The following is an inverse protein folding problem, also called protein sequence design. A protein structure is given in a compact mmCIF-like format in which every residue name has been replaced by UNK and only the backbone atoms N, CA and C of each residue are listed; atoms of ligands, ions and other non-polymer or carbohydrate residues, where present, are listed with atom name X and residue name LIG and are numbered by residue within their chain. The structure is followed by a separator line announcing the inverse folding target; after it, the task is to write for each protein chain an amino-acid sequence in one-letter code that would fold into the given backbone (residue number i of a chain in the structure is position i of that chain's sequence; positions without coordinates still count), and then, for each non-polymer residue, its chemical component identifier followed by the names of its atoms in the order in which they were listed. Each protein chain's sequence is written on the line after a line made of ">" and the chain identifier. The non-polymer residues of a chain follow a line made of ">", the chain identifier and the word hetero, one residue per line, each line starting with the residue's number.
data_IF_872626026548
#
_entry.id   IF_872626026548
#
_cell.length_a   1.000
_cell.length_b   1.000
_cell.length_c   1.000
_cell.angle_alpha   90.00
_cell.angle_beta   90.00
_cell.angle_gamma   90.00
#
_symmetry.space_group_name_H-M   'P 1'
#
loop_
_entity.id
_entity.type
_entity.pdbx_description
1 polymer ?
#
# COMPACT_ATOMS: atom_id res chain seq x y z
N UNK A 1 -10.02 -20.01 -1.85
CA UNK A 1 -9.53 -19.06 -0.63
C UNK A 1 -8.12 -18.23 -1.11
N UNK A 2 -7.38 -18.95 -1.83
CA UNK A 2 -5.66 -18.39 -2.68
C UNK A 2 -5.93 -17.06 -3.05
N UNK A 3 -7.13 -16.40 -3.32
CA UNK A 3 -6.85 -15.20 -4.25
C UNK A 3 -7.23 -14.09 -3.53
N UNK A 4 -7.58 -14.11 -2.47
CA UNK A 4 -7.94 -12.73 -1.47
C UNK A 4 -6.54 -11.99 -1.05
N UNK A 5 -5.37 -12.72 -1.22
CA UNK A 5 -4.50 -12.00 -0.35
C UNK A 5 -3.61 -11.18 -1.64
N UNK A 6 -3.82 -10.90 -2.81
CA UNK A 6 -3.26 -10.49 -3.60
C UNK A 6 -3.18 -8.92 -3.75
N UNK A 7 -4.23 -8.17 -3.40
CA UNK A 7 -4.23 -6.71 -3.54
C UNK A 7 -4.30 -5.90 -2.73
N UNK A 8 -4.60 -6.39 -1.53
CA UNK A 8 -4.96 -5.13 -0.29
C UNK A 8 -3.62 -4.69 0.04
N UNK A 9 -2.33 -4.55 0.01
CA UNK A 9 -1.13 -3.98 0.74
C UNK A 9 -0.97 -3.20 -0.46
N UNK A 10 -1.19 -2.71 -1.67
CA UNK A 10 -0.66 -2.01 -2.49
C UNK A 10 -1.84 -0.79 -2.98
N UNK A 11 -1.58 0.24 -1.82
CA UNK A 11 -2.58 1.49 -1.59
C UNK A 11 -1.95 2.31 -2.65
N UNK A 12 -2.58 3.36 -2.89
CA UNK A 12 -2.82 4.80 -3.59
C UNK A 12 -1.20 5.85 -3.09
N UNK A 13 -1.17 5.24 -2.00
CA UNK A 13 -0.40 6.22 -1.05
C UNK A 13 1.48 5.82 -1.94
N UNK A 14 1.34 4.59 -2.50
CA UNK A 14 2.77 4.47 -3.01
C UNK A 14 3.15 5.15 -4.31
N UNK A 15 1.96 5.26 -5.15
CA UNK A 15 1.96 6.16 -6.40
C UNK A 15 2.23 7.59 -6.29
N UNK A 16 1.70 8.16 -4.72
CA UNK A 16 1.32 9.91 -4.94
C UNK A 16 2.53 9.71 -3.59
N UNK A 17 1.85 9.00 -2.68
CA UNK A 17 3.02 9.28 -1.21
C UNK A 17 4.32 9.57 -1.12
N UNK A 18 4.82 8.60 -1.88
CA UNK A 18 6.28 7.92 -2.15
C UNK A 18 7.12 9.31 -2.58
N UNK A 19 6.73 10.26 -3.59
CA UNK A 19 7.47 11.28 -3.56
C UNK A 19 7.44 12.41 -2.44
N UNK A 20 7.09 12.29 -1.28
CA UNK A 20 7.39 12.83 -0.45
C UNK A 20 9.07 12.08 0.62
N UNK A 21 8.99 11.15 0.05
CA UNK A 21 9.82 9.94 0.77
C UNK A 21 11.07 10.42 -0.17
N UNK A 22 11.04 10.11 -1.71
CA UNK A 22 11.81 10.74 -2.55
C UNK A 22 12.29 12.30 -2.13
N UNK A 23 11.30 13.17 -2.23
CA UNK A 23 11.87 14.60 -1.79
C UNK A 23 12.42 14.26 -1.04
N UNK A 24 12.58 13.90 0.39
CA UNK A 24 13.17 14.08 1.60
C UNK A 24 14.98 13.37 1.50
N UNK A 25 15.02 11.89 0.95
CA UNK A 25 16.02 11.27 1.24
C UNK A 25 17.13 10.60 -0.03
N UNK A 26 16.27 11.94 -1.19
CA UNK A 26 17.24 11.35 -2.74
C UNK A 26 16.70 9.99 -3.10
N UNK A 27 17.65 9.84 -3.82
CA UNK A 27 17.87 8.52 -4.25
C UNK A 27 18.28 7.20 -3.26
N UNK A 28 18.47 7.64 -1.90
CA UNK A 28 18.40 6.37 -0.87
C UNK A 28 16.90 6.26 -0.43
N UNK A 29 16.04 6.41 -0.49
CA UNK A 29 15.07 6.56 -0.54
C UNK A 29 14.64 4.82 -0.48
N UNK A 30 15.53 4.05 -2.07
CA UNK A 30 15.05 3.07 -2.17
C UNK A 30 15.44 2.59 -0.89
N UNK A 31 16.47 2.85 0.11
CA UNK A 31 16.73 2.28 1.43
C UNK A 31 16.03 2.28 2.70
N UNK A 32 15.17 3.11 2.02
CA UNK A 32 13.97 3.90 3.02
C UNK A 32 12.88 2.57 3.02
N UNK A 33 12.46 2.11 2.15
CA UNK A 33 11.59 1.56 1.69
C UNK A 33 11.87 -0.23 1.72
N UNK A 34 13.36 -0.28 1.24
CA UNK A 34 14.06 -1.62 2.04
C UNK A 34 13.95 -2.09 3.27
N UNK A 35 14.55 -0.67 3.83
CA UNK A 35 14.55 -1.00 5.10
C UNK A 35 12.96 -1.25 5.97
N UNK A 36 12.10 -1.19 5.51
CA UNK A 36 10.51 -0.86 6.30
C UNK A 36 9.52 -1.96 5.58
N UNK A 37 10.38 -2.13 4.80
CA UNK A 37 9.69 -3.77 4.01
C UNK A 37 10.54 -4.96 4.22
N UNK A 38 11.94 -4.85 4.80
CA UNK A 38 12.73 -5.81 6.07
C UNK A 38 11.60 -5.88 7.13
N UNK A 39 11.56 -4.98 7.93
CA UNK A 39 10.90 -5.11 8.70
C UNK A 39 9.44 -5.66 9.10
N UNK A 40 8.67 -4.90 7.46
CA UNK A 40 7.16 -5.73 7.81
C UNK A 40 7.28 -7.24 7.42
N UNK A 41 8.35 -7.73 6.61
CA UNK A 41 8.38 -9.11 6.55
C UNK A 41 8.61 -9.95 7.86
N UNK A 42 9.40 -9.47 8.76
CA UNK A 42 9.86 -9.76 9.95
C UNK A 42 8.64 -9.62 10.59
N UNK A 43 7.83 -8.87 11.11
CA UNK A 43 6.56 -8.76 11.50
C UNK A 43 5.42 -9.88 11.27
N UNK A 44 5.17 -9.64 9.62
CA UNK A 44 4.22 -10.82 9.26
C UNK A 44 4.49 -12.11 9.03
N UNK A 45 6.31 -12.31 9.49
CA UNK A 45 6.59 -13.67 9.54
C UNK A 45 5.90 -14.48 11.29
N UNK A 46 6.13 -12.91 11.93
CA UNK A 46 6.23 -13.27 13.26
C UNK A 46 4.61 -13.31 14.00
N UNK A 47 3.68 -12.42 12.84
CA UNK A 47 2.23 -12.57 12.84
C UNK A 47 1.74 -14.47 12.37
N UNK A 48 2.50 -14.94 11.44
CA UNK A 48 2.33 -15.76 10.62
C UNK A 48 1.94 -16.86 12.16
N UNK A 49 3.01 -17.12 12.33
CA UNK A 49 3.84 -18.02 13.24
C UNK A 49 2.87 -18.34 14.30
N UNK A 50 2.73 -17.37 15.08
CA UNK A 50 1.70 -16.56 16.37
C UNK A 50 0.25 -17.33 15.74
N UNK A 51 0.06 -16.94 15.05
CA UNK A 51 -1.47 -17.65 13.70
C UNK A 51 -1.59 -18.93 13.58
N UNK A 52 -0.75 -19.73 13.46
CA UNK A 52 0.08 -21.12 13.61
C UNK A 52 -0.13 -21.88 14.65
N UNK A 53 0.34 -20.93 15.64
CA UNK A 53 0.69 -21.71 16.91
C UNK A 53 -0.40 -21.19 17.73
N UNK A 54 -1.43 -20.76 17.90
CA UNK A 54 -2.63 -19.90 18.46
C UNK A 54 -3.76 -19.44 17.90
N UNK A 55 -4.60 -20.11 16.68
CA UNK A 55 -5.88 -19.61 16.03
C UNK A 55 -6.90 -18.92 16.79
N UNK A 56 -6.22 -17.57 16.89
CA UNK A 56 -7.55 -16.58 17.50
C UNK A 56 -8.13 -15.96 16.67
N UNK A 57 -9.18 -16.03 16.96
CA UNK A 57 -10.40 -15.06 16.23
C UNK A 57 -10.05 -13.42 17.17
N UNK A 58 -9.56 -12.44 15.99
CA UNK A 58 -8.96 -11.69 16.84
C UNK A 58 -7.76 -11.03 16.37
N UNK A 59 -7.05 -12.29 15.47
CA UNK A 59 -5.46 -11.86 14.93
C UNK A 59 -4.43 -11.32 16.24
N UNK A 60 -3.54 -10.42 16.03
CA UNK A 60 -2.62 -10.05 16.67
C UNK A 60 -2.98 -8.95 18.04
N UNK A 61 -4.40 -8.65 17.96
CA UNK A 61 -5.05 -8.00 19.14
C UNK A 61 -4.87 -8.92 20.60
N UNK A 62 -5.56 -10.47 20.38
CA UNK A 62 -5.31 -11.35 20.98
C UNK A 62 -4.33 -11.60 21.37
N UNK A 63 -3.16 -12.15 20.54
CA UNK A 63 -1.63 -12.43 21.10
C UNK A 63 -1.10 -11.19 21.86
N UNK A 64 -1.13 -9.74 21.51
CA UNK A 64 -0.89 -8.80 22.16
C UNK A 64 -2.15 -8.97 23.78
N UNK A 65 -3.15 -9.20 24.21
CA UNK A 65 -3.75 -9.83 25.62
C UNK A 65 -3.40 -10.82 25.86
N UNK A 66 -2.92 -11.85 25.31
CA UNK A 66 -2.21 -13.19 26.02
C UNK A 66 -0.73 -13.04 26.51
N UNK A 67 -0.18 -12.39 25.80
CA UNK A 67 1.52 -11.99 26.42
C UNK A 67 1.85 -10.39 27.41
N UNK A 68 0.98 -9.54 27.02
CA UNK A 68 0.77 -8.32 27.67
C UNK A 68 0.05 -7.92 28.96
N UNK A 69 -1.23 -9.07 28.57
CA UNK A 69 -2.92 -8.75 29.58
C UNK A 69 -3.48 -7.85 28.93
N UNK A 70 -5.24 -7.61 29.81
CA UNK A 70 -5.93 -7.20 28.65
C UNK A 70 -5.89 -5.51 28.17
N UNK A 71 -5.23 -4.90 29.18
CA UNK A 71 -5.08 -3.17 28.83
C UNK A 71 -4.21 -3.39 27.47
N UNK A 72 -3.38 -4.37 27.35
CA UNK A 72 -2.73 -4.60 25.96
C UNK A 72 -3.42 -5.08 25.24
N UNK A 73 -4.06 -6.20 25.10
CA UNK A 73 -5.24 -6.39 23.62
C UNK A 73 -6.07 -5.28 23.98
N UNK A 74 -6.67 -4.34 24.11
CA UNK A 74 -7.81 -3.28 24.60
C UNK A 74 -7.22 -2.36 23.80
N UNK A 75 -6.05 -1.29 24.18
CA UNK A 75 -5.58 -0.50 23.34
C UNK A 75 -5.12 -0.88 21.66
N UNK A 76 -4.32 -2.12 21.92
CA UNK A 76 -4.00 -2.39 20.17
C UNK A 76 -5.26 -2.26 19.48
N UNK A 77 -6.10 -3.08 20.14
CA UNK A 77 -7.75 -3.34 19.09
C UNK A 77 -8.06 -1.92 18.95
N UNK A 78 -8.11 -1.28 19.72
CA UNK A 78 -8.86 0.53 19.52
C UNK A 78 -7.80 1.39 18.68
N UNK A 79 -6.70 1.09 18.90
CA UNK A 79 -5.20 1.98 17.96
C UNK A 79 -5.51 0.89 16.46
N UNK A 80 -5.63 0.10 16.56
CA UNK A 80 -6.31 -0.41 15.02
C UNK A 80 -7.39 0.06 14.71
N UNK A 81 -8.41 -0.38 15.27
CA UNK A 81 -9.58 0.41 14.51
C UNK A 81 -9.80 1.77 14.16
N UNK A 82 -8.88 2.88 15.34
CA UNK A 82 -9.01 3.71 14.86
C UNK A 82 -8.24 3.99 13.81
N UNK A 83 -6.85 3.97 13.35
CA UNK A 83 -5.76 3.68 12.66
C UNK A 83 -6.78 3.53 11.29
N UNK A 84 -7.71 2.29 10.44
CA UNK A 84 -8.32 2.48 9.58
C UNK A 84 -9.62 2.56 9.66
N UNK A 85 -10.27 3.81 10.55
CA UNK A 85 -11.21 4.90 10.49
C UNK A 85 -10.43 5.96 9.52
N UNK A 86 -9.34 6.64 10.27
CA UNK A 86 -8.69 7.13 9.58
C UNK A 86 -7.99 7.08 8.02
N UNK A 87 -7.24 5.73 7.95
CA UNK A 87 -7.22 5.26 6.65
C UNK A 87 -8.46 5.19 5.59
N UNK A 88 -9.64 5.30 5.59
CA UNK A 88 -10.94 4.86 4.86
C UNK A 88 -11.29 6.70 4.44
N UNK A 89 -10.92 7.62 5.74
CA UNK A 89 -11.62 8.87 5.18
C UNK A 89 -10.41 9.10 4.53
N UNK A 90 -9.24 8.91 4.67
CA UNK A 90 -8.15 9.77 3.98
C UNK A 90 -7.87 8.88 2.35
N UNK A 91 -8.61 8.19 2.34
CA UNK A 91 -8.32 7.18 0.87
C UNK A 91 -9.89 8.40 0.25
N UNK A 92 -10.99 8.02 0.83
CA UNK A 92 -11.75 8.27 0.15
C UNK A 92 -11.98 9.88 -0.49
N UNK A 93 -11.15 10.86 0.64
CA UNK A 93 -11.02 12.09 0.07
C UNK A 93 -9.96 12.04 -1.37
N UNK A 94 -9.24 11.17 -1.12
CA UNK A 94 -8.13 10.99 -2.51
C UNK A 94 -8.91 10.65 -3.53
N UNK A 95 -9.91 9.55 -3.71
CA UNK A 95 -10.29 8.97 -4.80
C UNK A 95 -11.85 9.95 -5.12
N UNK A 96 -12.14 10.96 -4.13
CA UNK A 96 -13.25 12.38 -4.42
C UNK A 96 -11.98 13.49 -5.77
N UNK A 97 -10.64 13.50 -4.99
CA UNK A 97 -10.34 14.85 -5.89
C UNK A 97 -9.45 14.14 -7.29
N UNK A 98 -9.73 12.65 -7.51
CA UNK A 98 -9.58 11.96 -8.79
C UNK A 98 -10.52 12.22 -9.54
N UNK A 99 -11.84 11.90 -9.05
CA UNK A 99 -13.23 12.03 -9.59
C UNK A 99 -13.65 13.63 -9.76
N UNK A 100 -13.29 14.14 -9.15
CA UNK A 100 -13.67 15.57 -9.11
C UNK A 100 -12.91 16.32 -10.07
N UNK A 101 -11.41 15.76 -10.54
CA UNK A 101 -10.61 16.02 -11.62
C UNK A 101 -11.47 15.95 -12.75
N UNK A 102 -12.82 14.92 -13.34
CA UNK A 102 -12.64 14.16 -14.34
C UNK A 102 -14.24 15.01 -14.09
N UNK A 103 -15.19 14.99 -13.71
CA UNK A 103 -16.36 15.41 -13.37
C UNK A 103 -16.09 16.98 -12.36
N UNK A 104 -15.76 18.30 -12.54
CA UNK A 104 -15.36 19.33 -11.58
C UNK A 104 -16.80 19.93 -11.20
N UNK A 105 -18.13 19.71 -11.95
CA UNK A 105 -19.60 20.27 -11.56
C UNK A 105 -19.65 19.53 -9.85
N UNK A 106 -19.28 18.06 -9.69
CA UNK A 106 -19.48 17.86 -8.60
C UNK A 106 -18.78 18.10 -7.04
N UNK A 107 -19.28 18.57 -6.03
CA UNK A 107 -18.84 18.62 -5.03
C UNK A 107 -17.91 17.95 -4.48
N UNK A 108 -16.30 18.13 -3.60
CA UNK A 108 -15.65 16.66 -3.41
C UNK A 108 -16.22 16.23 -2.04
N UNK A 109 -17.18 16.49 -1.26
CA UNK A 109 -17.47 15.98 -0.39
C UNK A 109 -18.68 15.08 -0.60
N UNK A 110 -19.40 15.43 -1.88
CA UNK A 110 -20.88 14.34 -2.48
C UNK A 110 -19.78 13.06 -3.06
N UNK A 111 -18.76 13.00 -3.52
CA UNK A 111 -17.93 11.92 -4.48
C UNK A 111 -17.60 11.28 -2.76
N UNK A 112 -16.78 11.95 -1.93
CA UNK A 112 -16.29 10.92 -0.50
C UNK A 112 -17.67 10.29 0.06
N UNK A 113 -18.94 10.89 0.14
CA UNK A 113 -19.98 10.46 0.51
C UNK A 113 -20.53 9.23 -0.32
N UNK A 114 -20.64 9.57 -1.94
CA UNK A 114 -20.87 8.50 -2.39
C UNK A 114 -20.04 7.24 -2.52
N UNK A 115 -18.82 7.54 -2.42
CA UNK A 115 -18.16 6.36 -2.08
C UNK A 115 -17.78 5.73 -1.51
N UNK A 116 -18.18 6.06 0.00
CA UNK A 116 -18.13 5.28 1.38
C UNK A 116 -19.56 4.54 1.93
N UNK A 117 -20.79 5.32 0.92
CA UNK A 117 -21.51 4.77 0.72
C UNK A 117 -21.88 3.27 -0.09
N UNK A 118 -20.94 3.38 -1.19
CA UNK A 118 -21.37 2.38 -2.06
C UNK A 118 -20.39 1.46 -1.36
N UNK A 119 -19.28 1.41 -0.89
CA UNK A 119 -18.66 0.70 -0.06
C UNK A 119 -18.62 -0.05 1.36
N UNK A 120 -19.88 0.89 1.38
CA UNK A 120 -19.96 0.30 2.82
C UNK A 120 -21.85 -0.71 2.73
N UNK A 121 -22.28 -0.44 1.51
CA UNK A 121 -23.42 -1.05 0.97
C UNK A 121 -23.23 -2.42 0.54
N UNK A 122 -21.51 -2.68 -0.50
CA UNK A 122 -21.34 -3.78 -1.28
C UNK A 122 -20.44 -4.59 -0.07
N UNK A 123 -19.97 -3.91 1.36
CA UNK A 123 -19.49 -4.68 2.40
C UNK A 123 -20.92 -5.48 3.28
N UNK A 124 -21.74 -4.65 2.82
CA UNK A 124 -23.22 -5.45 3.91
C UNK A 124 -24.19 -6.75 3.17
N UNK A 125 -23.82 -6.72 1.92
CA UNK A 125 -24.56 -7.47 0.81
C UNK A 125 -23.69 -8.81 1.07
N UNK A 126 -23.02 -9.09 0.82
CA UNK A 126 -22.25 -10.36 1.19
C UNK A 126 -20.56 -10.21 0.93
N UNK A 127 -19.47 -10.93 2.12
CA UNK A 127 -18.58 -11.38 1.86
C UNK A 127 -18.11 -11.88 0.92
N UNK A 128 -18.14 -12.37 -0.34
CA UNK A 128 -18.20 -13.02 -1.78
C UNK A 128 -17.85 -11.66 -2.33
N UNK A 129 -18.53 -10.63 -2.44
CA UNK A 129 -18.82 -9.66 -3.17
C UNK A 129 -17.12 -8.78 -3.03
N UNK A 130 -17.11 -8.88 -1.54
CA UNK A 130 -15.65 -8.26 -1.25
C UNK A 130 -14.35 -8.79 -1.83
N UNK A 131 -14.54 -10.00 -1.84
CA UNK A 131 -13.21 -10.67 -2.62
C UNK A 131 -12.86 -11.08 -4.24
N UNK A 132 -14.39 -10.76 -4.58
CA UNK A 132 -14.38 -10.71 -5.91
C UNK A 132 -14.08 -9.51 -6.39
N UNK A 133 -14.30 -8.45 -5.78
CA UNK A 133 -14.16 -6.79 -6.03
C UNK A 133 -12.24 -6.74 -5.89
N UNK A 134 -12.07 -7.24 -4.83
CA UNK A 134 -10.33 -6.36 -4.26
C UNK A 134 -9.52 -8.37 -5.50
N UNK A 135 -10.04 -8.99 -6.07
CA UNK A 135 -9.08 -9.56 -7.30
C UNK A 135 -9.17 -8.45 -8.04
N UNK A 136 -10.11 -8.19 -8.91
CA UNK A 136 -10.43 -7.18 -9.62
C UNK A 136 -9.21 -6.33 -10.07
N UNK A 137 -9.24 -5.23 -8.50
CA UNK A 137 -8.54 -4.23 -7.96
C UNK A 137 -7.11 -4.29 -7.97
N UNK A 138 -6.47 -5.47 -7.33
CA UNK A 138 -5.80 -6.53 -7.61
C UNK A 138 -4.84 -6.61 -9.10
N UNK A 139 -5.57 -7.29 -9.67
CA UNK A 139 -4.72 -7.25 -10.78
C UNK A 139 -4.93 -6.17 -11.72
N UNK A 140 -5.70 -5.00 -11.59
CA UNK A 140 -5.06 -3.87 -12.28
C UNK A 140 -4.19 -3.41 -11.86
N UNK A 141 -3.91 -3.35 -10.71
CA UNK A 141 -2.58 -2.64 -9.88
C UNK A 141 -1.52 -3.65 -9.78
N UNK A 142 -1.48 -4.77 -10.28
CA UNK A 142 0.05 -5.35 -10.00
C UNK A 142 0.02 -5.34 -12.00
N UNK A 143 -0.82 -5.11 -12.71
CA UNK A 143 -0.69 -5.24 -14.55
C UNK A 143 -0.01 -4.02 -14.47
N UNK A 144 -0.58 -2.65 -13.89
CA UNK A 144 0.34 -1.25 -14.00
C UNK A 144 1.14 -1.11 -13.65
N UNK A 145 2.10 -1.86 -12.31
CA UNK A 145 3.67 -1.56 -11.76
C UNK A 145 4.19 -2.59 -12.64
N UNK A 146 3.64 -3.58 -12.63
CA UNK A 146 4.37 -4.81 -14.28
C UNK A 146 4.74 -3.68 -15.43
N UNK A 147 3.77 -3.19 -16.07
CA UNK A 147 3.97 -2.63 -17.30
C UNK A 147 4.95 -1.17 -17.23
N UNK A 148 4.69 -0.84 -15.79
CA UNK A 148 5.52 0.55 -14.98
C UNK A 148 6.94 0.11 -14.91
N UNK A 149 7.35 -1.19 -14.47
CA UNK A 149 8.53 -1.64 -14.16
C UNK A 149 9.49 -1.92 -15.36
N UNK A 150 8.71 -2.50 -16.62
CA UNK A 150 9.21 -3.17 -17.40
C UNK A 150 9.38 -2.17 -18.59
N UNK A 151 8.47 -1.12 -18.84
CA UNK A 151 8.74 0.02 -19.49
C UNK A 151 10.00 1.02 -19.19
N UNK A 152 10.32 1.51 -17.51
CA UNK A 152 11.08 2.46 -17.07
C UNK A 152 12.43 1.21 -17.01
N UNK A 153 12.40 -0.12 -16.84
CA UNK A 153 13.88 -1.13 -16.90
C UNK A 153 14.18 -0.64 -18.61
N UNK A 154 13.28 -0.47 -19.51
CA UNK A 154 13.95 -1.00 -20.90
C UNK A 154 14.16 0.66 -21.18
N UNK A 155 13.68 1.60 -20.69
CA UNK A 155 14.56 2.86 -20.93
C UNK A 155 15.99 3.03 -20.31
N UNK A 156 15.78 2.57 -18.72
CA UNK A 156 16.62 3.05 -18.23
C UNK A 156 18.11 2.15 -18.65
N UNK A 157 18.03 0.79 -19.60
CA UNK A 157 19.11 -0.32 -20.18
C UNK A 157 19.15 0.73 -21.32
N UNK A 158 18.66 1.86 -22.11
CA UNK A 158 18.60 2.42 -23.70
C UNK A 158 18.08 1.56 -24.49
N UNK A 159 17.49 0.68 -24.43
CA UNK A 159 16.04 -0.18 -24.99
C UNK A 159 15.04 0.12 -25.71
N UNK A 160 15.04 1.87 -24.90
CA UNK A 160 13.53 2.48 -25.68
C UNK A 160 14.27 3.43 -26.13
N UNK A 161 12.99 3.66 -27.34
CA UNK A 161 12.98 5.47 -28.08
C UNK A 161 13.56 6.52 -27.31
N UNK A 162 14.60 6.69 -27.44
CA UNK A 162 14.53 7.84 -27.17
C UNK A 162 15.09 8.26 -25.42
N UNK A 163 16.10 6.86 -25.19
CA UNK A 163 16.27 6.99 -23.78
C UNK A 163 18.06 7.45 -23.60
N UNK A 164 17.94 8.42 -22.54
CA UNK A 164 19.15 8.75 -22.11
C UNK A 164 19.43 7.87 -20.85
N UNK A 165 20.63 6.77 -21.02
CA UNK A 165 20.97 6.11 -19.19
C UNK A 165 20.25 6.89 -18.33
N UNK A 166 19.40 6.55 -17.53
CA UNK A 166 19.16 6.38 -16.20
C UNK A 166 19.88 7.03 -14.93
N UNK A 167 20.86 5.55 -14.82
CA UNK A 167 22.17 5.10 -13.99
C UNK A 167 22.73 6.60 -13.69
N UNK A 168 23.20 7.32 -14.20
CA UNK A 168 24.20 8.74 -13.59
C UNK A 168 22.89 10.00 -12.70
N UNK A 169 21.34 9.80 -12.49
CA UNK A 169 20.96 10.35 -12.42
C UNK A 169 20.99 9.87 -10.33
N UNK A 170 21.07 8.71 -10.36
CA UNK A 170 21.12 8.19 -8.52
C UNK A 170 22.86 9.00 -8.30
N UNK A 171 23.31 9.73 -9.03
CA UNK A 171 24.20 10.12 -8.32
C UNK A 171 24.56 11.75 -8.65
N UNK A 172 24.12 11.99 -10.01
CA UNK A 172 24.01 13.50 -10.24
C UNK A 172 23.95 14.69 -9.20
N UNK A 173 22.64 14.10 -8.51
CA UNK A 173 22.61 15.60 -7.51
C UNK A 173 22.63 15.72 -5.96
N UNK A 174 24.17 15.37 -5.86
CA UNK A 174 25.46 15.01 -4.61
C UNK A 174 25.26 13.83 -4.19
N UNK A 175 25.30 12.58 -5.13
CA UNK A 175 25.14 11.23 -4.83
C UNK A 175 24.26 10.70 -4.66
N UNK A 176 24.19 9.52 -3.96
CA UNK A 176 23.29 8.51 -3.74
C UNK A 176 22.38 8.69 -2.80
N UNK A 177 23.37 9.38 -1.34
CA UNK A 177 22.82 9.72 -0.32
C UNK A 177 23.06 11.14 0.09
N UNK A 178 22.37 12.12 -0.52
CA UNK A 178 22.83 13.81 -0.47
C UNK A 178 22.55 14.01 0.56
N UNK A 179 21.51 13.96 1.50
CA UNK A 179 21.33 14.90 3.07
C UNK A 179 21.15 14.02 4.13
N UNK A 180 22.57 12.91 4.31
CA UNK A 180 22.88 11.62 4.89
C UNK A 180 21.80 10.44 5.17
N UNK A 181 22.20 10.13 6.40
CA UNK A 181 21.13 9.00 6.78
C UNK A 181 19.99 9.29 7.31
N UNK A 182 20.27 10.28 8.21
CA UNK A 182 18.95 10.62 9.10
C UNK A 182 17.70 10.90 8.22
N UNK A 183 17.47 11.61 7.08
CA UNK A 183 16.26 11.33 5.71
C UNK A 183 16.42 9.90 5.63
N UNK A 184 17.15 8.97 5.32
CA UNK A 184 16.78 7.47 5.47
C UNK A 184 15.53 6.92 5.82
N UNK A 185 16.36 7.34 7.39
CA UNK A 185 15.54 6.76 8.29
C UNK A 185 14.49 6.93 9.17
N UNK A 186 14.24 8.32 8.64
CA UNK A 186 12.67 9.12 8.84
C UNK A 186 11.77 8.48 7.48
N UNK A 187 12.16 8.61 6.06
CA UNK A 187 11.78 8.11 5.44
C UNK A 187 10.93 6.88 5.64
N UNK A 188 12.18 5.87 5.99
CA UNK A 188 11.87 4.52 6.84
C UNK A 188 10.53 4.68 7.46
N UNK A 189 10.20 5.43 8.17
CA UNK A 189 9.02 5.82 9.33
C UNK A 189 7.78 5.95 8.55
N UNK A 190 7.60 7.01 7.62
CA UNK A 190 6.71 7.28 7.08
C UNK A 190 6.51 6.17 5.27
N UNK A 191 7.30 5.63 5.59
CA UNK A 191 7.15 4.60 4.26
C UNK A 191 6.15 3.45 5.05
N UNK A 192 6.19 3.10 6.47
CA UNK A 192 5.35 2.13 7.06
C UNK A 192 3.98 2.52 6.62
N UNK A 193 3.54 4.04 6.40
CA UNK A 193 2.31 4.18 5.92
C UNK A 193 1.79 3.20 4.42
N UNK A 194 2.90 3.01 3.58
CA UNK A 194 2.58 2.35 2.56
C UNK A 194 2.70 0.78 2.71
N UNK A 195 2.74 0.56 3.50
CA UNK A 195 2.60 -1.19 3.81
C UNK A 195 1.69 -2.00 4.99
N UNK A 196 1.27 -0.40 5.26
CA UNK A 196 -0.18 -1.31 6.16
C UNK A 196 -1.36 -1.77 5.53
N UNK A 197 -1.88 -2.63 5.66
CA UNK A 197 -3.12 -4.34 4.90
C UNK A 197 -2.27 -5.66 4.44
N UNK A 198 -0.78 -5.18 4.56
CA UNK A 198 -0.59 -6.74 4.93
C UNK A 198 -0.75 -7.62 5.67
N UNK A 199 -0.70 -7.23 6.89
CA UNK A 199 -1.64 -7.71 8.36
C UNK A 199 -2.76 -8.50 7.97
N UNK A 200 -3.52 -7.64 6.83
CA UNK A 200 -4.93 -8.39 6.46
C UNK A 200 -4.79 -9.45 6.67
N UNK A 201 -3.85 -9.86 5.24
CA UNK A 201 -3.59 -11.02 4.77
C UNK A 201 -3.53 -12.82 5.82
N UNK A 202 -2.33 -12.07 7.09
CA UNK A 202 -2.40 -12.75 7.64
C UNK A 202 -3.60 -13.53 8.97
N UNK A 203 -4.23 -12.21 9.13
CA UNK A 203 -5.86 -12.78 9.52
C UNK A 203 -6.63 -13.51 8.68
N UNK A 204 -6.57 -12.83 7.45
CA UNK A 204 -7.27 -13.98 6.74
C UNK A 204 -6.61 -15.69 6.56
N UNK A 205 -5.12 -15.80 6.68
CA UNK A 205 -4.66 -16.43 6.24
C UNK A 205 -4.85 -17.80 7.17
N UNK A 206 -4.96 -17.00 8.77
CA UNK A 206 -5.30 -17.65 10.04
C UNK A 206 -6.57 -18.19 9.69
N UNK A 207 -7.67 -18.13 8.77
CA UNK A 207 -8.87 -18.39 9.10
C UNK A 207 -9.05 -19.43 8.32
N UNK A 208 -8.14 -19.47 7.18
CA UNK A 208 -8.03 -20.98 6.34
C UNK A 208 -7.83 -21.92 7.17
N UNK A 209 -8.53 -23.26 5.94
CA UNK A 209 -8.70 -24.61 6.31
C UNK A 209 -6.59 -25.09 6.43
N UNK A 210 -5.80 -24.87 5.98
CA UNK A 210 -4.94 -25.37 6.09
C UNK A 210 -3.62 -23.70 6.51
N UNK A 211 -3.81 -23.60 7.63
CA UNK A 211 -3.71 -21.96 8.14
C UNK A 211 -1.77 -22.34 7.63
N UNK A 212 -0.70 -22.98 8.16
CA UNK A 212 0.71 -23.14 7.96
C UNK A 212 0.90 -22.90 6.93
N UNK A 213 0.04 -23.56 5.72
CA UNK A 213 0.76 -23.25 4.15
C UNK A 213 0.30 -21.96 3.24
N UNK A 214 -0.73 -21.87 4.40
CA UNK A 214 -1.61 -20.36 3.70
C UNK A 214 -0.06 -19.25 4.43
N UNK A 215 -0.28 -19.25 5.89
CA UNK A 215 1.04 -18.01 6.33
C UNK A 215 2.03 -18.17 5.14
N UNK A 216 2.80 -19.52 4.90
CA UNK A 216 4.14 -19.56 4.51
C UNK A 216 3.74 -19.24 3.00
N UNK A 217 2.81 -19.40 1.79
CA UNK A 217 2.75 -18.64 0.64
C UNK A 217 2.39 -17.35 0.98
N UNK A 218 1.70 -16.66 1.71
CA UNK A 218 1.30 -15.62 1.80
C UNK A 218 2.36 -14.60 2.43
N UNK A 219 3.64 -14.99 3.17
CA UNK A 219 4.68 -14.61 3.47
C UNK A 219 5.95 -14.23 2.64
N UNK A 220 5.92 -15.29 1.52
CA UNK A 220 7.01 -15.41 0.51
C UNK A 220 6.01 -14.40 -0.51
N UNK A 221 5.02 -14.07 -0.58
CA UNK A 221 4.18 -13.72 -1.51
C UNK A 221 4.71 -11.71 -1.11
N UNK A 222 4.31 -11.70 -0.05
CA UNK A 222 4.64 -10.16 0.45
C UNK A 222 6.16 -9.74 0.37
N UNK A 223 6.94 -10.93 0.47
CA UNK A 223 8.65 -10.51 0.23
C UNK A 223 8.96 -10.08 -1.56
N UNK A 224 8.11 -11.04 -2.57
CA UNK A 224 8.38 -10.45 -3.87
C UNK A 224 7.79 -9.29 -3.88
N UNK A 225 6.80 -8.54 -3.26
CA UNK A 225 5.85 -7.20 -4.10
C UNK A 225 6.61 -6.32 -3.06
N UNK A 226 7.81 -6.36 -1.69
CA UNK A 226 8.40 -5.69 -1.33
C UNK A 226 9.22 -5.25 -2.34
N UNK A 227 10.13 -6.10 -3.02
CA UNK A 227 11.34 -6.43 -3.55
C UNK A 227 10.64 -5.68 -5.05
N UNK A 228 9.84 -6.26 -5.61
CA UNK A 228 9.38 -5.85 -6.88
C UNK A 228 9.09 -4.80 -7.42
N UNK A 229 7.48 -4.31 -6.43
CA UNK A 229 6.38 -3.62 -6.62
C UNK A 229 7.09 -1.92 -5.81
N UNK A 230 7.55 -2.32 -4.60
CA UNK A 230 8.20 -1.06 -3.58
C UNK A 230 9.60 -0.62 -4.24
N UNK A 231 10.43 -1.87 -3.75
CA UNK A 231 11.34 -1.11 -4.17
C UNK A 231 12.29 -0.91 -5.68
N UNK A 232 11.70 -1.80 -6.44
CA UNK A 232 12.15 -1.56 -7.78
C UNK A 232 11.48 -0.43 -8.63
N UNK A 233 9.97 -0.12 -7.81
CA UNK A 233 9.22 1.25 -9.10
C UNK A 233 10.21 2.07 -7.97
N UNK A 234 10.48 2.20 -6.95
CA UNK A 234 10.82 3.31 -6.43
C UNK A 234 12.30 3.81 -6.95
N UNK A 235 12.96 2.75 -7.25
CA UNK A 235 14.04 2.63 -8.01
C UNK A 235 14.44 2.82 -9.36
N UNK A 236 13.02 3.04 -10.01
CA UNK A 236 13.09 3.42 -11.07
C UNK A 236 12.80 4.78 -11.23
N UNK A 237 11.99 5.48 -10.54
CA UNK A 237 11.69 6.92 -10.28
C UNK A 237 13.02 7.47 -10.11
N UNK A 238 13.41 6.82 -8.83
CA UNK A 238 14.88 7.91 -8.80
C UNK A 238 16.06 7.83 -9.89
N UNK A 239 16.06 6.70 -10.79
CA UNK A 239 17.09 6.51 -11.80
C UNK A 239 16.36 7.46 -13.34
N UNK A 240 15.13 7.67 -13.61
CA UNK A 240 14.40 8.43 -14.38
C UNK A 240 14.44 9.50 -13.97
N UNK A 241 14.12 10.01 -12.94
CA UNK A 241 13.79 11.62 -12.53
C UNK A 241 14.51 12.00 -11.79
N UNK A 242 14.68 13.52 -11.56
CA UNK A 242 15.39 14.12 -10.90
C UNK A 242 14.40 14.44 -9.26
N UNK A 243 15.43 13.69 -8.47
CA UNK A 243 14.75 13.82 -7.09
C UNK A 243 14.35 14.85 -6.34
N UNK A 244 15.45 15.88 -7.16
CA UNK A 244 15.49 17.37 -6.50
C UNK A 244 14.08 18.08 -7.20
N UNK A 245 13.45 16.97 -7.97
CA UNK A 245 12.67 18.39 -8.61
C UNK A 245 11.14 18.48 -7.97
N UNK A 246 10.83 19.49 -7.04
CA UNK A 246 9.66 19.26 -6.26
C UNK A 246 8.17 18.95 -7.34
N UNK A 247 8.22 19.69 -8.42
CA UNK A 247 7.01 19.33 -9.10
C UNK A 247 7.22 18.04 -9.71
N UNK A 248 7.95 17.20 -10.31
CA UNK A 248 7.91 16.16 -10.50
C UNK A 248 7.67 15.28 -9.50
N UNK A 249 8.07 15.40 -7.91
CA UNK A 249 7.64 14.57 -7.03
C UNK A 249 6.57 14.56 -6.16
N UNK A 250 5.67 15.44 -7.06
CA UNK A 250 3.93 15.62 -6.64
C UNK A 250 3.60 14.24 -7.36
N UNK A 251 4.09 13.41 -8.33
CA UNK A 251 3.22 13.02 -9.09
C UNK A 251 4.47 11.41 -9.61
N UNK A 252 4.93 11.42 -9.05
CA UNK A 252 6.56 10.04 -9.31
C UNK A 252 6.29 9.07 -10.60
N UNK A 253 5.35 8.76 -10.39
CA UNK A 253 4.99 7.64 -11.34
C UNK A 253 4.33 8.11 -12.64
N UNK A 254 3.86 9.41 -12.77
CA UNK A 254 3.23 9.99 -13.98
C UNK A 254 4.48 10.55 -14.24
N UNK A 255 5.51 11.13 -13.52
CA UNK A 255 7.05 12.18 -14.35
C UNK A 255 7.71 11.18 -14.99
N UNK A 256 7.79 10.23 -14.58
CA UNK A 256 8.56 8.76 -15.16
C UNK A 256 7.70 8.54 -16.52
N UNK A 257 6.17 8.21 -16.37
CA UNK A 257 5.77 8.11 -17.83
C UNK A 257 6.01 8.89 -18.80
N UNK A 258 5.76 10.37 -18.17
CA UNK A 258 6.17 11.81 -19.22
C UNK A 258 6.96 11.42 -19.65
N UNK A 259 8.70 11.35 -18.86
CA UNK A 259 10.41 10.68 -19.54
C UNK A 259 10.15 10.09 -20.37
N UNK A 260 9.44 9.01 -20.29
CA UNK A 260 9.33 7.69 -21.22
C UNK A 260 8.33 7.99 -22.74
N UNK A 261 7.86 9.33 -22.49
CA UNK A 261 6.79 10.03 -23.64
C UNK A 261 5.32 9.21 -23.84
N UNK A 262 4.91 8.44 -22.65
CA UNK A 262 3.83 7.74 -22.78
C UNK A 262 2.47 8.52 -22.93
N UNK A 263 1.81 8.55 -24.19
CA UNK A 263 0.56 9.37 -24.46
C UNK A 263 -0.06 8.96 -23.27
N UNK A 264 -1.26 10.35 -22.58
CA UNK A 264 -2.14 9.92 -21.63
C UNK A 264 -1.91 9.84 -20.20
N UNK A 265 -0.31 9.80 -19.90
CA UNK A 265 0.00 9.12 -18.71
C UNK A 265 -0.62 9.34 -17.36
N UNK A 266 -1.10 11.08 -17.41
CA UNK A 266 -1.65 11.75 -16.15
C UNK A 266 -3.17 10.77 -16.18
N UNK A 267 -3.77 10.42 -17.00
CA UNK A 267 -5.28 9.81 -17.50
C UNK A 267 -5.15 8.48 -16.72
N UNK A 268 -4.32 7.78 -17.46
CA UNK A 268 -3.72 6.26 -17.18
C UNK A 268 -3.35 6.46 -15.42
N UNK A 269 -2.63 6.96 -15.05
CA UNK A 269 -2.22 7.04 -13.42
C UNK A 269 -3.36 7.20 -13.17
N UNK A 270 -3.89 8.02 -13.14
CA UNK A 270 -5.59 8.50 -12.24
C UNK A 270 -6.38 7.32 -12.31
N UNK A 271 -6.68 6.43 -12.99
CA UNK A 271 -7.17 5.23 -13.12
C UNK A 271 -6.65 4.23 -12.36
N UNK A 272 -5.57 4.00 -12.38
CA UNK A 272 -4.74 3.13 -11.76
C UNK A 272 -4.80 3.55 -10.09
N UNK A 273 -4.65 4.87 -10.23
CA UNK A 273 -4.45 4.94 -8.45
C UNK A 273 -5.76 5.48 -7.95
N UNK A 274 -7.05 5.42 -8.69
CA UNK A 274 -8.77 5.60 -8.48
C UNK A 274 -8.45 3.92 -7.97
N UNK A 275 -8.26 2.90 -8.65
CA UNK A 275 -8.54 1.39 -8.14
C UNK A 275 -7.94 0.96 -7.38
N UNK A 276 -6.78 1.77 -7.04
CA UNK A 276 -6.21 1.15 -5.30
C UNK A 276 -6.49 2.41 -4.24
N UNK A 277 -6.68 3.26 -4.81
CA UNK A 277 -7.95 4.16 -3.51
C UNK A 277 -9.24 2.73 -3.07
N UNK A 278 -10.24 2.37 -4.22
CA UNK A 278 -11.21 2.20 -3.94
C UNK A 278 -10.91 0.43 -3.37
N UNK A 279 -9.82 -0.18 -3.63
CA UNK A 279 -9.49 -1.26 -2.90
C UNK A 279 -9.10 -1.11 -1.30
N UNK A 280 -8.54 -0.15 -0.67
CA UNK A 280 -8.07 0.39 0.45
C UNK A 280 -9.29 0.44 1.11
N UNK A 281 -10.22 1.74 0.54
CA UNK A 281 -11.43 1.34 0.67
C UNK A 281 -12.04 0.24 1.46
N UNK A 282 -12.42 -0.80 0.62
CA UNK A 282 -13.16 -2.44 0.63
C UNK A 282 -12.10 -2.36 1.67
N UNK A 283 -10.09 -2.58 1.74
CA UNK A 283 -10.00 -4.03 2.83
C UNK A 283 -10.20 -2.97 4.52
N UNK A 284 -9.78 -1.31 4.10
CA UNK A 284 -10.36 -0.85 5.18
C UNK A 284 -11.62 -0.60 6.46
N UNK A 285 -12.71 -0.38 5.15
CA UNK A 285 -13.66 -1.03 6.18
C UNK A 285 -14.34 -2.39 6.57
N UNK A 286 -13.85 -3.33 5.61
CA UNK A 286 -13.40 -4.61 6.15
C UNK A 286 -12.60 -4.78 7.48
N UNK A 287 -11.80 -4.24 7.44
CA UNK A 287 -10.55 -4.29 9.03
C UNK A 287 -11.43 -3.79 10.08
N UNK A 288 -11.90 -2.88 9.62
CA UNK A 288 -11.98 -1.79 10.83
C UNK A 288 -14.19 -2.24 11.27
N UNK A 289 -14.61 -2.84 10.43
CA UNK A 289 -15.90 -3.61 11.29
C UNK A 289 -15.60 -5.19 11.57
N UNK A 290 -14.88 -6.05 11.11
CA UNK A 290 -14.39 -7.22 11.85
C UNK A 290 -13.72 -6.51 13.35
N UNK A 291 -12.40 -5.70 13.88
CA UNK A 291 -11.94 -5.30 14.71
C UNK A 291 -13.15 -4.82 15.71
N UNK A 292 -14.20 -4.27 15.62
CA UNK A 292 -15.07 -3.50 16.18
C UNK A 292 -15.77 -4.99 16.88
N UNK A 293 -16.10 -6.09 15.71
CA UNK A 293 -16.82 -6.79 16.51
C UNK A 293 -16.13 -7.68 17.15
N UNK A 294 -14.92 -7.88 17.03
CA UNK A 294 -13.84 -8.80 17.99
C UNK A 294 -14.01 -8.09 19.50
N UNK A 295 -13.77 -7.14 19.07
CA UNK A 295 -13.31 -5.94 20.69
C UNK A 295 -15.38 -6.06 21.32
N UNK A 296 -16.27 -5.58 20.25
CA UNK A 296 -17.00 -5.81 20.92
C UNK A 296 -17.53 -7.52 21.74
N UNK A 297 -17.40 -8.54 21.35
CA UNK A 297 -17.61 -10.18 21.59
C UNK A 297 -16.46 -10.07 23.06
N UNK A 298 -15.62 -9.38 23.12
CA UNK A 298 -14.76 -9.75 24.45
C UNK A 298 -15.69 -8.79 25.02
N UNK A 299 -16.18 -7.61 24.95
CA UNK A 299 -16.60 -7.02 26.32
C UNK A 299 -15.97 -5.34 26.06
N UNK A 300 -15.02 -5.18 25.07
CA UNK A 300 -14.32 -4.15 25.03
C UNK A 300 -14.62 -2.86 23.90
N UNK A 301 -15.67 -3.60 23.63
CA UNK A 301 -16.64 -2.40 22.99
C UNK A 301 -18.04 -2.57 23.33
N UNK A 302 -19.27 -1.49 23.02
CA UNK A 302 -20.38 -1.83 23.53
C UNK A 302 -20.98 -2.87 22.71
#
# INVERSE_FOLDING_TARGET
>A
MHMIALGGVIGAGLFVGSGVVIGAAGPAAVISFALTGALVVLVMRMLGEMAVAYPAIGGFYEYNRLALGELAGFLTGWMYWYFWVIVVALEAVAGARILGGWWPGIAPWQFTLALVGVFTIVNLLSVRSYGEAEFWFASIKVAAIIAFLCAGALFALGAWPGASAGLPQLTAHGGFLPRGIVPVLTGAVAATGFYFGAEIVTIAAAESAEPDKAVAETTQSVIWRVLIFYIGSIFLVVALVPWNDAARMTRPYVSVMEVLRIPAAPTVMSLVILTAVLSALNSGLFAASRMLMALARRGDAP
#
